data_IF_014056771321
#
_entry.id   IF_014056771321
#
_cell.length_a   1.000
_cell.length_b   1.000
_cell.length_c   1.000
_cell.angle_alpha   90.00
_cell.angle_beta   90.00
_cell.angle_gamma   90.00
#
_symmetry.space_group_name_H-M   'P 1'
#
loop_
_entity.id
_entity.type
_entity.pdbx_description
1 polymer ?
#
# COMPACT_ATOMS: atom_id res chain seq x y z
N UNK A 1 10.99 -43.06 7.04
CA UNK A 1 10.12 -42.01 6.95
C UNK A 1 10.95 -40.74 7.11
N UNK A 2 10.74 -40.28 5.78
CA UNK A 2 11.33 -39.13 5.84
C UNK A 2 11.29 -37.76 6.22
N UNK A 3 11.55 -36.76 6.59
CA UNK A 3 11.21 -35.61 7.48
C UNK A 3 10.65 -35.00 6.58
N UNK A 4 11.36 -34.92 5.38
CA UNK A 4 10.65 -34.07 4.46
C UNK A 4 8.99 -34.51 3.65
N UNK A 5 8.32 -35.60 4.66
CA UNK A 5 7.22 -35.89 3.76
C UNK A 5 6.28 -35.23 5.63
N UNK A 6 6.32 -34.92 6.18
CA UNK A 6 5.85 -34.16 6.91
C UNK A 6 5.53 -32.55 7.19
N UNK A 7 6.54 -32.05 6.57
CA UNK A 7 6.71 -30.17 6.46
C UNK A 7 7.03 -29.84 4.78
N UNK A 8 6.08 -29.81 3.98
CA UNK A 8 6.12 -28.68 3.21
C UNK A 8 7.01 -27.27 3.55
N UNK A 9 7.97 -26.99 2.68
CA UNK A 9 8.18 -25.30 3.52
C UNK A 9 8.42 -25.14 1.86
N UNK A 10 7.34 -23.98 1.53
CA UNK A 10 7.36 -23.18 0.06
C UNK A 10 8.81 -22.56 0.43
N UNK A 11 9.53 -22.76 -0.80
CA UNK A 11 11.01 -21.94 -0.52
C UNK A 11 10.49 -20.34 0.15
N UNK A 12 11.56 -20.13 1.08
CA UNK A 12 11.17 -18.50 1.07
C UNK A 12 12.18 -17.89 -0.01
N UNK A 13 11.55 -17.17 -1.05
CA UNK A 13 12.40 -16.13 -1.44
C UNK A 13 13.18 -14.93 -0.90
N UNK A 14 14.13 -14.71 -1.40
CA UNK A 14 16.17 -14.28 -0.80
C UNK A 14 15.34 -12.95 -0.65
N UNK A 15 14.39 -12.37 -1.66
CA UNK A 15 14.71 -10.50 -2.03
C UNK A 15 12.90 -10.59 -2.39
N UNK A 16 12.38 -10.32 -1.78
CA UNK A 16 11.00 -9.49 -1.89
C UNK A 16 11.05 -8.03 -2.22
N UNK A 17 10.69 -7.81 -4.01
CA UNK A 17 10.90 -6.82 -4.22
C UNK A 17 9.28 -6.23 -3.96
N UNK A 18 8.88 -4.97 -4.42
CA UNK A 18 8.15 -4.41 -3.58
C UNK A 18 6.97 -4.36 -4.84
N UNK A 19 7.59 -4.58 -6.22
CA UNK A 19 6.91 -4.12 -7.54
C UNK A 19 6.57 -5.40 -7.45
N UNK A 20 7.10 -6.74 -7.61
CA UNK A 20 6.44 -7.57 -7.86
C UNK A 20 5.19 -7.60 -7.20
N UNK A 21 4.78 -7.11 -6.25
CA UNK A 21 2.78 -7.40 -5.54
C UNK A 21 1.86 -6.53 -7.01
N UNK A 22 2.82 -6.22 -8.02
CA UNK A 22 2.11 -5.18 -9.13
C UNK A 22 1.27 -6.39 -10.20
N UNK A 23 2.28 -7.82 -9.62
CA UNK A 23 1.76 -8.80 -10.95
C UNK A 23 0.74 -9.99 -10.14
N UNK A 24 -0.44 -10.24 -10.44
CA UNK A 24 -1.07 -10.64 -9.87
C UNK A 24 -1.15 -12.44 -9.57
N UNK A 25 -0.24 -12.54 -10.22
CA UNK A 25 0.31 -14.37 -10.17
C UNK A 25 1.12 -14.25 -8.42
N UNK A 26 1.98 -13.20 -8.84
CA UNK A 26 2.75 -12.58 -7.72
C UNK A 26 2.63 -12.49 -6.34
N UNK A 27 1.13 -11.12 -6.49
CA UNK A 27 0.54 -10.90 -5.27
C UNK A 27 -0.23 -12.18 -4.01
N UNK A 28 -0.17 -13.04 -5.17
CA UNK A 28 -1.42 -14.26 -4.43
C UNK A 28 0.01 -15.04 -3.76
N UNK A 29 0.94 -15.55 -4.34
CA UNK A 29 2.18 -15.92 -3.54
C UNK A 29 2.85 -15.42 -2.48
N UNK A 30 3.02 -14.37 -2.50
CA UNK A 30 3.11 -13.43 -1.68
C UNK A 30 1.98 -13.30 -0.31
N UNK A 31 0.70 -13.53 -0.71
CA UNK A 31 -0.15 -13.17 0.76
C UNK A 31 -0.37 -14.74 0.67
N UNK A 32 -0.27 -15.62 -0.06
CA UNK A 32 -0.66 -17.34 0.44
C UNK A 32 0.63 -17.83 1.56
N UNK A 33 1.72 -17.19 1.48
CA UNK A 33 3.04 -17.36 1.64
C UNK A 33 3.70 -16.55 3.08
N UNK A 34 2.86 -16.02 3.50
CA UNK A 34 2.77 -14.84 4.56
C UNK A 34 2.58 -15.61 6.16
N UNK A 35 3.31 -15.76 6.87
CA UNK A 35 2.81 -16.31 8.00
C UNK A 35 3.04 -15.38 9.13
N UNK A 36 1.61 -14.63 9.73
CA UNK A 36 1.37 -14.04 10.79
C UNK A 36 1.47 -14.28 12.04
N UNK A 37 2.40 -13.88 12.81
CA UNK A 37 2.39 -13.92 14.34
C UNK A 37 0.96 -13.07 15.14
N UNK A 38 1.17 -13.97 16.57
CA UNK A 38 -0.38 -12.93 17.33
C UNK A 38 0.15 -11.70 17.21
N UNK A 39 1.19 -11.14 17.90
CA UNK A 39 1.40 -9.95 17.88
C UNK A 39 1.68 -8.70 16.40
N UNK A 40 1.80 -9.71 15.26
CA UNK A 40 1.59 -8.79 14.22
C UNK A 40 0.41 -8.89 13.66
N UNK A 41 -0.60 -9.83 13.96
CA UNK A 41 -2.31 -10.26 14.03
C UNK A 41 -2.95 -8.43 14.73
N UNK A 42 -2.09 -8.39 15.78
CA UNK A 42 -2.43 -7.45 16.72
C UNK A 42 -2.33 -6.00 16.40
N UNK A 43 -1.23 -6.32 15.54
CA UNK A 43 -0.55 -4.62 15.24
C UNK A 43 -1.15 -4.58 13.98
N UNK A 44 -1.58 -5.27 13.15
CA UNK A 44 -2.35 -4.91 12.03
C UNK A 44 -3.75 -4.80 12.03
N UNK A 45 -4.43 -5.72 12.84
CA UNK A 45 -5.94 -4.96 13.47
C UNK A 45 -6.23 -4.02 13.96
N UNK A 46 -5.09 -3.73 15.08
CA UNK A 46 -5.30 -2.50 16.06
C UNK A 46 -4.87 -1.05 15.72
N UNK A 47 -4.05 -1.41 14.30
CA UNK A 47 -3.57 0.07 14.30
C UNK A 47 -3.30 0.27 12.71
N UNK A 48 -3.24 -1.01 11.86
CA UNK A 48 -2.38 -0.66 10.65
C UNK A 48 -4.16 -0.54 9.82
N UNK A 49 -4.94 -1.19 9.84
CA UNK A 49 -6.47 -1.33 9.03
C UNK A 49 -7.32 0.00 9.46
N UNK A 50 -7.29 0.13 11.10
CA UNK A 50 -8.19 1.27 11.37
C UNK A 50 -7.91 2.42 10.67
N UNK A 51 -6.54 2.49 10.60
CA UNK A 51 -5.70 3.88 10.12
C UNK A 51 -6.05 3.86 8.40
N UNK A 52 -6.25 3.26 8.15
CA UNK A 52 -6.79 2.88 6.40
C UNK A 52 -7.83 2.34 5.83
N UNK A 53 -8.93 1.87 6.68
CA UNK A 53 -10.41 2.01 6.29
C UNK A 53 -11.01 3.21 6.04
N UNK A 54 -12.47 3.23 5.57
CA UNK A 54 -13.04 4.47 5.02
C UNK A 54 -14.27 4.36 5.76
N UNK A 55 -15.05 3.26 6.21
CA UNK A 55 -16.29 3.37 7.22
C UNK A 55 -16.64 4.34 8.16
N UNK A 56 -15.83 4.19 9.14
CA UNK A 56 -15.51 5.11 9.94
C UNK A 56 -14.47 6.32 9.97
N UNK A 57 -15.12 8.08 10.10
CA UNK A 57 -14.18 9.00 9.80
C UNK A 57 -13.58 8.93 11.60
N UNK A 58 -11.90 8.89 11.23
CA UNK A 58 -10.83 9.04 11.74
C UNK A 58 -10.02 9.72 11.22
N UNK A 59 -9.06 10.73 12.25
CA UNK A 59 -7.54 11.24 11.81
C UNK A 59 -7.09 10.02 11.13
N UNK A 60 -6.97 9.76 10.19
CA UNK A 60 -6.17 9.19 9.67
C UNK A 60 -4.54 9.57 9.03
N UNK A 61 -3.51 8.56 10.04
CA UNK A 61 -2.05 9.26 9.91
C UNK A 61 -1.43 8.25 8.88
N UNK A 62 -0.03 8.65 8.47
CA UNK A 62 0.66 8.10 8.00
C UNK A 62 1.72 6.70 8.81
N UNK A 63 1.31 5.17 8.13
CA UNK A 63 2.07 4.39 8.94
C UNK A 63 3.51 4.42 8.17
N UNK A 64 4.61 4.54 9.34
CA UNK A 64 5.95 3.95 9.18
C UNK A 64 6.27 2.84 10.14
N UNK A 65 6.89 1.78 8.67
CA UNK A 65 7.38 0.53 8.96
C UNK A 65 9.16 0.02 9.43
N UNK A 66 9.55 -0.02 10.46
CA UNK A 66 10.65 0.29 11.05
C UNK A 66 10.97 -1.44 11.34
N UNK A 67 11.76 -1.77 10.75
CA UNK A 67 12.81 -2.68 11.15
C UNK A 67 14.27 -3.05 10.68
N UNK A 68 14.79 -4.27 11.06
CA UNK A 68 15.88 -4.80 10.82
C UNK A 68 15.68 -5.19 8.94
N UNK A 69 17.47 -4.92 8.83
CA UNK A 69 17.30 -6.34 7.61
C UNK A 69 16.71 -7.71 7.94
N UNK A 70 16.41 -8.47 6.91
CA UNK A 70 15.95 -9.20 6.64
C UNK A 70 14.07 -10.01 7.66
N UNK A 71 13.94 -8.85 8.42
CA UNK A 71 12.39 -8.94 9.27
C UNK A 71 11.31 -9.50 8.20
N UNK A 72 11.46 -9.33 6.98
CA UNK A 72 10.04 -9.47 6.28
C UNK A 72 9.41 -8.23 6.47
N UNK A 73 9.73 -6.83 6.03
CA UNK A 73 8.99 -5.57 6.06
C UNK A 73 8.64 -5.10 4.87
N UNK A 74 9.22 -5.59 3.96
CA UNK A 74 9.01 -5.67 2.44
C UNK A 74 8.07 -6.78 2.28
N UNK A 75 7.68 -7.37 2.74
CA UNK A 75 7.08 -8.86 2.52
C UNK A 75 5.62 -7.90 3.02
N UNK A 76 5.61 -7.71 4.32
CA UNK A 76 4.35 -7.25 4.81
C UNK A 76 4.02 -5.87 4.40
N UNK A 77 4.68 -5.06 3.67
CA UNK A 77 3.93 -3.62 2.73
C UNK A 77 3.55 -4.38 1.44
N UNK A 78 4.25 -5.51 0.98
CA UNK A 78 3.58 -6.18 -0.10
C UNK A 78 2.25 -6.57 0.54
N UNK A 79 2.34 -7.46 1.09
CA UNK A 79 1.03 -8.32 1.46
C UNK A 79 -0.32 -6.99 1.71
N UNK A 80 -0.12 -6.22 2.41
CA UNK A 80 -1.23 -5.16 3.08
C UNK A 80 -1.67 -4.18 1.99
N UNK A 81 -0.93 -4.08 0.81
CA UNK A 81 -0.49 -3.55 -0.30
C UNK A 81 -1.81 -4.26 -1.15
N UNK A 82 -1.42 -5.61 -1.19
CA UNK A 82 -1.57 -5.81 -2.17
C UNK A 82 -3.50 -6.21 -1.71
N UNK A 83 -3.99 -6.42 -0.51
CA UNK A 83 -5.15 -6.90 0.16
C UNK A 83 -5.56 -5.55 -0.07
N UNK A 84 -5.01 -4.31 -0.16
CA UNK A 84 -6.14 -3.11 -0.21
C UNK A 84 -6.27 -3.09 -1.96
N UNK A 85 -5.13 -3.44 -2.33
CA UNK A 85 -6.03 -3.02 -3.84
C UNK A 85 -6.98 -4.10 -5.01
N UNK A 86 -6.84 -5.34 -4.50
CA UNK A 86 -7.45 -6.63 -4.78
C UNK A 86 -8.34 -7.26 -3.67
N UNK A 87 -9.58 -7.36 -3.38
CA UNK A 87 -10.07 -8.08 -2.71
C UNK A 87 -10.11 -10.06 -2.55
N UNK A 88 -9.71 -10.49 -4.16
CA UNK A 88 -9.69 -11.63 -4.40
C UNK A 88 -8.82 -12.14 -3.96
N UNK A 89 -7.76 -11.64 -3.14
CA UNK A 89 -6.56 -11.94 -2.27
C UNK A 89 -6.94 -12.33 -0.71
N UNK A 90 -7.95 -11.68 -0.39
CA UNK A 90 -8.23 -12.71 1.00
C UNK A 90 -8.50 -13.39 1.50
N UNK A 91 -8.74 -14.02 0.65
CA UNK A 91 -8.88 -15.65 0.92
C UNK A 91 -7.42 -16.47 0.79
N UNK A 92 -6.52 -15.81 0.60
CA UNK A 92 -5.02 -16.29 0.56
C UNK A 92 -4.49 -15.80 2.51
N UNK A 93 -5.14 -15.15 3.19
CA UNK A 93 -4.17 -14.99 4.02
C UNK A 93 -4.64 -16.54 5.06
N UNK A 94 -3.55 -16.56 5.31
CA UNK A 94 -3.77 -18.17 6.78
C UNK A 94 -4.36 -17.66 7.82
N UNK A 95 -4.35 -16.28 8.61
CA UNK A 95 -5.09 -15.47 10.10
C UNK A 95 -6.20 -15.25 9.80
N UNK A 96 -7.66 -15.93 10.48
CA UNK A 96 -8.66 -15.43 10.32
C UNK A 96 -9.19 -14.36 10.61
N UNK A 97 -8.38 -14.18 11.83
CA UNK A 97 -8.57 -12.30 12.64
C UNK A 97 -8.04 -11.36 11.70
N UNK A 98 -7.06 -11.59 11.01
CA UNK A 98 -6.80 -10.41 10.19
C UNK A 98 -7.11 -10.46 8.83
N UNK A 99 -7.60 -11.59 8.38
CA UNK A 99 -8.32 -11.59 7.24
C UNK A 99 -10.25 -10.71 7.39
N UNK A 100 -10.32 -11.40 8.80
CA UNK A 100 -11.99 -10.78 8.86
C UNK A 100 -11.72 -9.66 9.06
N UNK A 101 -10.92 -8.53 9.72
CA UNK A 101 -9.93 -6.99 9.86
C UNK A 101 -9.74 -6.76 8.14
N UNK A 102 -9.26 -7.06 7.46
CA UNK A 102 -8.52 -6.66 6.17
C UNK A 102 -9.63 -6.45 5.13
N UNK A 103 -11.15 -7.09 5.51
CA UNK A 103 -12.16 -7.20 4.42
C UNK A 103 -12.78 -5.28 4.68
N UNK A 104 -12.70 -4.99 5.39
CA UNK A 104 -12.71 -3.37 5.44
C UNK A 104 -11.41 -2.85 4.41
N UNK A 105 -10.36 -2.83 3.98
CA UNK A 105 -9.58 -2.31 3.34
C UNK A 105 -9.39 -2.98 1.63
N UNK A 106 -10.16 -4.27 1.74
CA UNK A 106 -9.56 -5.22 0.62
C UNK A 106 -10.53 -4.51 -0.89
N UNK A 107 -9.66 -4.05 -1.73
CA UNK A 107 -9.89 -3.87 -2.96
C UNK A 107 -10.76 -2.23 -3.01
N UNK A 108 -10.49 -2.19 -1.98
CA UNK A 108 -11.03 -0.49 -1.71
C UNK A 108 -9.98 1.01 -2.55
N UNK A 109 -8.81 0.31 -2.55
CA UNK A 109 -7.48 0.72 -3.06
C UNK A 109 -6.74 1.17 -4.40
N UNK A 110 -6.99 2.04 -4.93
CA UNK A 110 -5.67 2.18 -6.19
C UNK A 110 -4.19 2.15 -4.99
N UNK A 111 -4.01 1.59 -5.32
CA UNK A 111 -2.15 1.65 -4.74
C UNK A 111 -0.82 1.99 -5.38
N UNK A 112 0.37 2.54 -4.97
CA UNK A 112 1.38 2.70 -5.94
C UNK A 112 2.14 2.30 -5.24
N UNK A 113 3.27 1.73 -5.77
CA UNK A 113 4.31 0.99 -5.06
C UNK A 113 5.73 1.78 -5.86
N UNK A 114 6.19 2.32 -4.77
CA UNK A 114 7.77 2.91 -5.25
C UNK A 114 8.84 2.92 -4.77
N UNK A 115 10.18 2.57 -5.11
CA UNK A 115 11.23 2.27 -4.47
C UNK A 115 12.16 3.41 -4.89
N UNK A 116 12.65 4.31 -3.94
CA UNK A 116 13.67 5.31 -3.59
C UNK A 116 15.19 4.89 -4.06
N UNK A 117 15.46 5.11 -4.91
CA UNK A 117 17.12 4.72 -5.22
C UNK A 117 17.63 5.84 -4.82
N UNK A 118 19.25 5.65 -5.08
CA UNK A 118 20.14 6.85 -5.04
C UNK A 118 20.16 7.93 -5.90
N UNK A 119 19.21 8.93 -5.26
CA UNK A 119 19.24 10.04 -5.84
C UNK A 119 19.21 11.35 -5.03
N UNK A 120 19.73 12.67 -6.17
CA UNK A 120 20.08 13.77 -5.39
C UNK A 120 18.83 14.78 -5.41
N UNK A 121 17.70 14.26 -6.20
CA UNK A 121 16.58 14.68 -5.77
C UNK A 121 16.05 15.09 -4.27
N UNK A 122 15.06 16.41 -4.35
CA UNK A 122 14.49 16.15 -2.97
C UNK A 122 12.96 15.11 -2.66
N UNK A 123 12.76 14.64 -1.91
CA UNK A 123 12.08 13.84 -1.50
C UNK A 123 10.54 14.24 -1.59
N UNK A 124 9.94 15.51 -2.35
CA UNK A 124 8.81 16.21 -3.07
C UNK A 124 9.17 16.39 -4.23
N UNK A 125 10.74 16.26 -5.17
CA UNK A 125 10.24 15.97 -6.44
C UNK A 125 10.24 13.95 -7.04
N UNK A 126 10.67 13.58 -5.90
CA UNK A 126 11.11 11.84 -6.21
C UNK A 126 8.94 11.81 -6.12
N UNK A 127 8.73 12.09 -5.13
CA UNK A 127 6.91 11.30 -4.83
C UNK A 127 6.43 12.32 -6.05
N UNK A 128 6.63 13.73 -6.09
CA UNK A 128 5.72 14.59 -7.06
C UNK A 128 5.82 13.25 -8.78
N UNK A 129 6.92 13.18 -8.98
CA UNK A 129 7.45 12.65 -10.47
C UNK A 129 6.86 11.19 -10.54
N UNK A 130 6.72 10.46 -9.87
CA UNK A 130 6.29 9.58 -9.69
C UNK A 130 4.71 9.06 -8.95
N UNK A 131 4.19 10.28 -8.29
CA UNK A 131 2.41 10.41 -8.85
C UNK A 131 2.09 10.53 -10.24
N UNK A 132 2.75 11.60 -10.85
CA UNK A 132 2.76 11.78 -12.10
C UNK A 132 2.25 10.58 -13.32
N UNK A 133 4.10 9.47 -13.20
CA UNK A 133 3.66 8.53 -13.72
C UNK A 133 2.63 7.28 -13.78
N UNK A 134 2.24 7.76 -12.27
CA UNK A 134 1.06 6.08 -12.27
C UNK A 134 0.12 6.82 -12.27
N UNK A 135 -0.11 8.06 -12.31
CA UNK A 135 -1.18 8.90 -12.60
C UNK A 135 -1.97 8.66 -13.90
N UNK A 136 -0.86 8.48 -14.75
CA UNK A 136 -0.92 8.88 -16.44
C UNK A 136 -1.19 7.64 -16.72
N UNK A 137 -0.56 6.14 -15.76
CA UNK A 137 -0.86 4.76 -16.16
C UNK A 137 -2.01 4.56 -15.57
N UNK A 138 -3.03 5.25 -15.04
CA UNK A 138 -4.12 5.36 -14.68
C UNK A 138 -5.50 6.21 -15.55
N UNK A 139 -4.77 6.54 -16.78
CA UNK A 139 -5.71 7.56 -17.30
C UNK A 139 -5.62 8.98 -17.20
N UNK A 140 -5.10 9.04 -15.87
CA UNK A 140 -5.36 10.46 -15.17
C UNK A 140 -3.98 11.17 -15.16
N UNK A 141 -4.46 12.55 -16.10
CA UNK A 141 -3.15 13.35 -16.80
C UNK A 141 -3.22 14.15 -15.43
N UNK A 142 -2.37 14.44 -14.63
CA UNK A 142 -2.30 15.78 -13.58
C UNK A 142 -0.54 15.88 -13.77
N UNK A 143 -0.45 16.90 -13.42
CA UNK A 143 1.10 17.72 -13.56
C UNK A 143 0.98 18.97 -12.04
N UNK A 144 2.26 18.54 -11.41
CA UNK A 144 2.30 19.37 -9.99
C UNK A 144 2.94 20.65 -10.14
N UNK A 145 2.33 21.49 -9.82
CA UNK A 145 3.18 22.86 -9.97
C UNK A 145 4.66 22.48 -9.35
N UNK A 146 6.13 23.14 -9.80
CA UNK A 146 7.23 23.62 -9.39
C UNK A 146 7.18 23.65 -8.01
N UNK A 147 8.28 23.28 -7.37
CA UNK A 147 8.71 23.61 -5.74
C UNK A 147 9.12 24.73 -5.55
N UNK A 148 9.60 26.22 -6.69
CA UNK A 148 9.33 27.10 -6.24
C UNK A 148 8.56 28.27 -6.20
N UNK A 149 7.38 27.53 -6.73
CA UNK A 149 6.19 28.54 -7.32
C UNK A 149 4.88 28.27 -6.73
N UNK A 150 4.82 27.16 -5.31
CA UNK A 150 4.08 27.43 -4.40
C UNK A 150 4.42 27.60 -3.09
N UNK A 151 3.58 28.04 -2.34
CA UNK A 151 3.86 28.67 -0.82
C UNK A 151 3.44 27.36 0.24
N UNK A 152 2.68 26.28 -0.30
CA UNK A 152 2.05 24.99 0.30
C UNK A 152 1.34 23.88 -0.58
N UNK A 153 2.16 22.62 -0.47
CA UNK A 153 1.47 21.54 -0.58
C UNK A 153 0.10 20.81 -1.52
N UNK A 154 -0.54 21.64 0.01
CA UNK A 154 -1.67 21.36 0.48
C UNK A 154 -2.93 21.40 -1.15
N UNK A 155 -2.82 22.66 -1.56
CA UNK A 155 -3.68 22.68 -2.71
C UNK A 155 -3.17 22.06 -4.16
N UNK A 156 -2.22 21.92 -4.68
CA UNK A 156 -1.56 20.81 -5.20
C UNK A 156 -2.22 19.22 -4.93
N UNK A 157 -2.60 19.18 -3.65
CA UNK A 157 -2.86 17.60 -3.48
C UNK A 157 -4.73 17.44 -3.51
N UNK A 158 -5.05 18.84 -3.56
CA UNK A 158 -6.61 19.13 -3.28
C UNK A 158 -6.58 19.24 -4.64
N UNK A 159 -6.33 20.04 -5.98
CA UNK A 159 -6.01 19.87 -6.87
C UNK A 159 -6.50 18.41 -7.98
N UNK A 160 -5.31 17.69 -7.12
CA UNK A 160 -5.48 16.54 -7.71
C UNK A 160 -6.24 15.43 -7.36
N UNK A 161 -7.05 15.54 -6.38
CA UNK A 161 -8.16 14.46 -5.91
C UNK A 161 -9.09 14.55 -6.93
N UNK A 162 -9.81 16.24 -7.74
CA UNK A 162 -11.37 15.89 -8.14
C UNK A 162 -10.15 15.21 -10.05
N UNK A 163 -9.51 14.92 -9.97
CA UNK A 163 -9.20 14.66 -11.74
C UNK A 163 -8.80 13.11 -11.20
N UNK A 164 -8.71 12.15 -10.55
CA UNK A 164 -8.78 11.59 -9.66
C UNK A 164 -10.42 10.49 -9.31
N UNK A 165 -10.75 11.27 -8.78
CA UNK A 165 -12.13 11.03 -8.28
C UNK A 165 -13.03 10.89 -9.77
N UNK A 166 -12.70 10.84 -10.95
CA UNK A 166 -13.55 11.37 -12.06
C UNK A 166 -13.42 9.84 -12.40
N UNK A 167 -12.12 9.14 -12.48
CA UNK A 167 -11.72 7.37 -12.94
C UNK A 167 -12.16 6.89 -12.07
N UNK A 168 -12.61 6.99 -11.09
CA UNK A 168 -12.34 6.20 -9.80
C UNK A 168 -13.50 6.37 -8.81
N UNK A 169 -14.94 6.57 -9.10
CA UNK A 169 -15.91 6.96 -8.16
C UNK A 169 -15.75 5.62 -7.46
N UNK A 170 -15.71 6.07 -5.94
CA UNK A 170 -15.75 4.89 -4.92
C UNK A 170 -13.99 3.86 -4.00
N UNK A 171 -13.61 4.72 -5.04
CA UNK A 171 -11.97 4.26 -4.67
C UNK A 171 -11.03 5.31 -3.88
N UNK A 172 -10.44 4.78 -2.50
CA UNK A 172 -9.15 5.65 -2.28
C UNK A 172 -8.17 5.59 -2.78
N UNK A 173 -7.16 6.83 -2.99
CA UNK A 173 -6.09 6.60 -3.21
C UNK A 173 -5.61 6.17 -2.18
N UNK A 174 -4.18 5.35 -1.96
CA UNK A 174 -3.27 5.40 -0.59
C UNK A 174 -1.34 4.76 -1.40
N UNK A 175 -0.96 5.37 -0.75
CA UNK A 175 0.49 5.71 -1.56
C UNK A 175 1.23 4.93 -0.25
N UNK A 176 2.64 3.87 -0.92
CA UNK A 176 3.29 3.08 0.01
C UNK A 176 4.86 3.46 -0.74
N UNK A 177 5.71 3.94 -0.13
CA UNK A 177 7.29 4.17 -0.09
C UNK A 177 7.80 3.67 1.03
N UNK A 178 8.55 2.94 0.43
CA UNK A 178 10.12 2.36 1.66
C UNK A 178 10.66 3.29 3.02
N UNK A 179 10.18 4.50 2.55
CA UNK A 179 11.22 5.82 2.99
C UNK A 179 10.23 6.77 3.68
N UNK A 180 9.14 7.20 3.52
CA UNK A 180 8.60 8.05 4.42
C UNK A 180 6.76 7.77 4.73
N UNK A 181 6.30 8.33 5.52
CA UNK A 181 4.81 8.05 5.63
C UNK A 181 4.04 8.38 4.58
N UNK A 182 2.66 7.03 4.87
CA UNK A 182 2.06 7.42 4.12
C UNK A 182 0.54 8.61 4.19
N UNK A 183 -0.22 8.79 3.20
CA UNK A 183 -1.09 9.95 3.14
C UNK A 183 -2.11 9.14 2.63
N UNK A 184 -3.37 9.27 3.49
CA UNK A 184 -4.61 8.47 3.06
C UNK A 184 -5.54 9.33 2.81
N UNK A 185 -6.09 9.85 1.66
CA UNK A 185 -6.83 10.80 1.92
C UNK A 185 -8.05 10.57 1.02
N UNK A 186 -9.63 10.25 1.69
CA UNK A 186 -10.65 9.70 1.10
C UNK A 186 -11.06 10.95 0.27
N UNK A 187 -11.38 9.75 -0.76
CA UNK A 187 -11.88 10.90 -2.15
C UNK A 187 -13.76 11.13 -1.72
N UNK A 188 -13.82 11.83 -0.39
CA UNK A 188 -15.45 12.21 -0.61
C UNK A 188 -15.67 13.55 -1.45
N UNK A 189 -16.46 13.89 -2.32
CA UNK A 189 -16.65 15.37 -2.98
C UNK A 189 -18.00 15.45 -1.41
N UNK A 190 -17.53 16.96 -0.87
CA UNK A 190 -18.42 17.48 0.12
C UNK A 190 -19.99 17.64 -0.87
N UNK A 191 -20.76 17.04 -1.00
CA UNK A 191 -22.21 17.25 -1.47
C UNK A 191 -22.36 18.60 -0.13
#
# INVERSE_FOLDING_TARGET
MKYGDLIQFDPIESVVQLRDADKANAAHTLVNTYVISEEMAERLTQLVIPQMQFDQPVDNKGLLVVGNYGTGKSHLMSVVSSLAADASLLDGLSHAGVRDAASQISGRFKVIRTEIGATTMSLRDILVAELEEHLEKLGVEYVFPEAGTITNHKRAFEDMMPSSARFFPNTACCWWSTSCSTTCAPARTRS
#
